data_IF_201897112154
#
_entry.id   IF_201897112154
#
_cell.length_a   1.000
_cell.length_b   1.000
_cell.length_c   1.000
_cell.angle_alpha   90.00
_cell.angle_beta   90.00
_cell.angle_gamma   90.00
#
_symmetry.space_group_name_H-M   'P 1'
#
loop_
_entity.id
_entity.type
_entity.pdbx_description
1 polymer ?
#
# COMPACT_ATOMS: atom_id res chain seq x y z
N UNK A 1 -6.28 -0.19 10.00
CA UNK A 1 -6.41 -0.69 11.37
C UNK A 1 -5.59 -1.27 12.15
N UNK A 2 -4.21 -1.72 11.95
CA UNK A 2 -3.25 -2.36 12.44
C UNK A 2 -2.46 -0.94 13.19
N UNK A 3 -2.19 -0.20 12.21
CA UNK A 3 -1.93 1.63 12.56
C UNK A 3 -2.42 2.20 13.46
N UNK A 4 -3.72 1.59 13.37
CA UNK A 4 -4.47 2.83 14.82
C UNK A 4 -3.79 2.04 15.88
N UNK A 5 -4.17 0.65 15.81
CA UNK A 5 -4.08 -0.26 17.19
C UNK A 5 -3.04 -0.60 17.69
N UNK A 6 -2.25 -0.31 16.66
CA UNK A 6 -0.47 -0.30 17.63
C UNK A 6 -0.15 1.02 18.01
N UNK A 7 -0.64 1.88 16.93
CA UNK A 7 -0.78 3.75 17.27
C UNK A 7 -0.93 4.43 18.11
N UNK A 8 -2.08 3.74 18.79
CA UNK A 8 -2.95 3.99 20.21
C UNK A 8 -2.07 3.15 21.37
N UNK A 9 -1.29 2.05 21.19
CA UNK A 9 -0.84 0.85 22.30
C UNK A 9 0.49 1.48 22.61
N UNK A 10 1.32 1.94 21.40
CA UNK A 10 2.67 2.18 21.72
C UNK A 10 2.98 3.84 21.96
N UNK A 11 1.90 4.53 21.71
CA UNK A 11 2.00 5.79 22.03
C UNK A 11 0.78 6.65 22.40
N UNK A 12 0.02 5.81 23.04
CA UNK A 12 -1.15 6.69 23.95
C UNK A 12 -2.23 7.48 23.35
N UNK A 13 -2.61 7.36 21.81
CA UNK A 13 -3.83 7.70 21.32
C UNK A 13 -4.67 6.80 21.41
N UNK A 14 -5.89 7.97 21.84
CA UNK A 14 -7.42 7.29 21.94
C UNK A 14 -8.17 7.34 20.60
N UNK A 15 -8.59 5.83 20.93
CA UNK A 15 -9.37 5.66 19.71
C UNK A 15 -10.48 6.11 19.61
N UNK A 16 -11.04 7.43 18.68
CA UNK A 16 -12.18 7.55 18.66
C UNK A 16 -13.11 6.38 17.83
N UNK A 17 -14.65 7.45 18.60
CA UNK A 17 -15.95 5.79 18.14
C UNK A 17 -15.97 6.11 16.81
N UNK A 18 -15.93 6.83 16.20
CA UNK A 18 -15.96 6.82 14.40
C UNK A 18 -15.00 6.31 14.04
N UNK A 19 -13.55 6.04 14.28
CA UNK A 19 -12.65 4.95 13.88
C UNK A 19 -13.04 3.50 13.70
N UNK A 20 -13.65 3.46 15.20
CA UNK A 20 -14.03 2.23 15.90
C UNK A 20 -15.25 1.46 14.37
N UNK A 21 -16.28 2.40 14.41
CA UNK A 21 -17.23 2.28 13.23
C UNK A 21 -16.40 1.58 12.00
N UNK A 22 -15.63 2.66 11.25
CA UNK A 22 -15.30 2.45 10.33
C UNK A 22 -14.39 1.52 10.31
N UNK A 23 -13.80 1.10 11.01
CA UNK A 23 -13.20 -0.10 11.21
C UNK A 23 -14.27 -1.69 11.37
N UNK A 24 -15.57 -1.35 11.81
CA UNK A 24 -16.02 -2.78 11.61
C UNK A 24 -16.48 -2.54 10.52
N UNK A 25 -16.84 -2.02 10.03
CA UNK A 25 -17.93 -2.17 8.90
C UNK A 25 -16.68 -2.65 7.49
N UNK A 26 -15.49 -1.77 7.49
CA UNK A 26 -14.54 -2.43 6.67
C UNK A 26 -14.22 -4.00 6.97
N UNK A 27 -14.06 -4.33 8.17
CA UNK A 27 -13.74 -6.13 8.40
C UNK A 27 -14.82 -6.60 8.30
N UNK A 28 -16.34 -6.25 8.16
CA UNK A 28 -17.42 -7.00 7.79
C UNK A 28 -17.30 -6.91 6.31
N UNK A 29 -17.21 -6.08 5.43
CA UNK A 29 -16.63 -6.18 4.11
C UNK A 29 -15.52 -7.23 3.88
N UNK A 30 -15.11 -7.81 4.15
CA UNK A 30 -13.48 -8.13 4.58
C UNK A 30 -14.31 -9.42 4.83
N UNK A 31 -14.90 -9.60 5.68
CA UNK A 31 -15.46 -11.32 6.12
C UNK A 31 -16.42 -11.83 5.42
N UNK A 32 -17.38 -10.87 4.22
CA UNK A 32 -18.14 -11.67 3.37
C UNK A 32 -17.33 -12.10 2.02
N UNK A 33 -16.26 -11.13 1.62
CA UNK A 33 -15.59 -11.61 1.10
C UNK A 33 -14.56 -12.98 0.62
N UNK A 34 -14.13 -12.74 2.17
CA UNK A 34 -13.19 -14.13 2.65
C UNK A 34 -14.07 -15.29 2.78
N UNK A 35 -15.65 -15.25 3.10
CA UNK A 35 -16.76 -16.13 3.24
C UNK A 35 -16.66 -16.96 2.01
N UNK A 36 -16.99 -16.18 0.80
CA UNK A 36 -16.94 -16.19 -0.72
C UNK A 36 -15.49 -16.92 -1.01
N UNK A 37 -14.70 -16.73 -1.35
CA UNK A 37 -12.90 -17.01 -1.33
C UNK A 37 -13.16 -18.71 -0.77
N UNK A 38 -13.70 -18.70 0.73
CA UNK A 38 -13.31 -20.02 1.30
C UNK A 38 -14.03 -21.10 0.63
N UNK A 39 -15.10 -20.60 0.15
CA UNK A 39 -15.98 -21.68 -0.31
C UNK A 39 -15.77 -21.64 -1.97
N UNK A 40 -14.68 -20.80 -2.44
CA UNK A 40 -14.63 -21.04 -3.81
C UNK A 40 -13.24 -21.58 -4.34
N UNK A 41 -11.85 -21.42 -3.44
CA UNK A 41 -10.82 -21.68 -3.11
C UNK A 41 -10.06 -22.46 -1.84
N UNK A 42 -10.66 -23.06 -0.78
CA UNK A 42 -10.77 -23.79 -0.09
C UNK A 42 -9.46 -23.60 1.18
N UNK A 43 -9.07 -24.11 1.91
CA UNK A 43 -7.96 -24.04 2.68
C UNK A 43 -7.14 -22.88 2.46
N UNK A 44 -6.60 -23.14 1.18
CA UNK A 44 -5.52 -22.82 1.15
C UNK A 44 -5.71 -20.87 1.28
N UNK A 45 -6.89 -20.31 1.52
CA UNK A 45 -7.57 -18.98 1.82
C UNK A 45 -6.94 -18.55 2.84
N UNK A 46 -7.35 -19.71 3.97
CA UNK A 46 -6.82 -19.55 5.28
C UNK A 46 -5.44 -18.98 5.52
N UNK A 47 -4.40 -20.05 5.01
CA UNK A 47 -3.08 -19.26 5.17
C UNK A 47 -2.43 -18.27 4.29
N UNK A 48 -2.97 -18.19 2.88
CA UNK A 48 -2.93 -16.81 2.42
C UNK A 48 -3.96 -15.46 3.47
N UNK A 49 -5.09 -15.52 3.88
CA UNK A 49 -5.55 -14.22 5.06
C UNK A 49 -4.15 -14.37 5.85
N UNK A 50 -3.63 -15.33 6.52
CA UNK A 50 -2.51 -15.46 7.62
C UNK A 50 -1.42 -14.84 7.16
N UNK A 51 -0.70 -14.85 5.83
CA UNK A 51 0.14 -14.05 5.51
C UNK A 51 -0.56 -12.69 4.78
N UNK A 52 -1.07 -12.26 4.58
CA UNK A 52 -1.74 -10.85 4.61
C UNK A 52 -2.28 -10.21 5.88
N UNK A 53 -2.67 -10.67 7.05
CA UNK A 53 -2.57 -10.09 7.87
C UNK A 53 -0.82 -10.09 8.60
N UNK A 54 -0.33 -10.96 8.41
CA UNK A 54 1.14 -11.22 8.76
C UNK A 54 2.10 -9.86 8.02
N UNK A 55 1.73 -9.55 7.21
CA UNK A 55 2.21 -8.49 6.07
C UNK A 55 1.84 -7.20 6.52
N UNK A 56 0.62 -7.06 6.55
CA UNK A 56 -0.34 -6.04 7.27
C UNK A 56 0.19 -5.17 8.44
N UNK A 57 0.39 -6.27 9.91
CA UNK A 57 0.79 -6.16 11.15
C UNK A 57 2.88 -5.04 10.62
N UNK A 58 3.24 -6.11 10.20
CA UNK A 58 4.98 -5.61 9.87
C UNK A 58 4.79 -4.28 8.96
N UNK A 59 3.62 -4.22 8.12
CA UNK A 59 4.11 -3.20 7.53
C UNK A 59 3.30 -1.46 8.63
N UNK A 60 2.64 -2.16 9.67
CA UNK A 60 1.94 -1.09 10.24
C UNK A 60 2.94 -1.07 11.34
N UNK A 61 4.05 -1.77 11.93
CA UNK A 61 5.18 -1.63 12.45
C UNK A 61 5.59 -0.65 12.00
N UNK A 62 6.18 -0.78 10.48
CA UNK A 62 7.54 -0.26 9.86
C UNK A 62 6.54 1.16 9.99
N UNK A 63 5.26 1.70 9.45
CA UNK A 63 5.07 3.04 9.41
C UNK A 63 4.88 3.98 10.53
N UNK A 64 5.02 3.12 11.88
CA UNK A 64 5.02 3.53 13.09
C UNK A 64 6.22 3.72 13.69
N UNK A 65 7.15 2.87 13.27
CA UNK A 65 8.46 2.80 14.11
C UNK A 65 9.39 3.96 13.14
N UNK A 66 8.95 4.01 11.85
CA UNK A 66 9.85 4.89 11.38
C UNK A 66 9.56 6.59 11.11
N UNK A 67 8.53 6.45 11.55
CA UNK A 67 8.34 8.16 11.84
C UNK A 67 9.53 8.68 13.12
N UNK A 68 9.90 8.72 14.03
CA UNK A 68 10.94 9.76 14.90
C UNK A 68 12.29 8.75 13.93
N UNK A 69 12.30 8.37 13.42
CA UNK A 69 13.93 7.41 12.71
C UNK A 69 13.70 9.12 11.50
N UNK A 70 12.68 9.02 11.06
CA UNK A 70 13.04 10.19 9.15
C UNK A 70 13.08 11.12 9.71
N UNK A 71 12.64 11.60 11.23
CA UNK A 71 12.80 13.11 11.78
C UNK A 71 14.30 13.45 12.26
N UNK A 72 14.83 12.24 12.60
CA UNK A 72 16.12 12.29 12.80
C UNK A 72 17.32 12.48 11.47
N UNK A 73 17.00 11.23 10.69
CA UNK A 73 17.86 10.96 9.82
C UNK A 73 17.75 11.92 8.50
N UNK A 74 16.13 12.36 8.19
CA UNK A 74 15.95 12.96 7.05
C UNK A 74 15.35 11.88 6.17
N UNK A 75 14.18 12.60 5.65
CA UNK A 75 13.33 11.24 5.05
C UNK A 75 14.12 11.17 3.68
N UNK A 76 14.82 11.88 3.23
CA UNK A 76 16.00 11.49 1.73
C UNK A 76 17.01 10.29 1.87
N UNK A 77 17.90 10.43 3.25
CA UNK A 77 18.59 9.25 3.58
C UNK A 77 18.14 7.90 4.20
N UNK A 78 16.88 8.18 4.74
CA UNK A 78 15.61 7.05 5.54
C UNK A 78 15.51 6.36 4.30
N UNK A 79 14.94 6.78 3.17
CA UNK A 79 14.50 6.36 1.95
C UNK A 79 15.07 5.53 1.30
N UNK A 80 16.52 6.01 1.40
CA UNK A 80 17.48 4.86 0.52
C UNK A 80 17.86 4.27 1.18
N UNK A 81 17.92 3.84 2.66
CA UNK A 81 18.49 3.38 3.19
C UNK A 81 17.33 1.93 3.07
N UNK A 82 15.89 2.01 3.93
CA UNK A 82 14.99 1.21 3.27
C UNK A 82 14.95 0.69 1.83
N UNK A 83 15.31 1.58 0.77
CA UNK A 83 15.25 0.86 -0.86
C UNK A 83 16.56 -0.07 -0.61
N UNK A 84 17.22 -0.15 -0.19
CA UNK A 84 18.94 -0.69 -0.09
C UNK A 84 18.49 -2.10 0.92
N UNK A 85 17.91 -1.93 2.10
CA UNK A 85 17.53 -3.11 3.30
C UNK A 85 16.65 -3.81 2.11
N UNK A 86 15.15 -3.45 1.47
CA UNK A 86 14.56 -3.96 0.95
C UNK A 86 14.97 -4.78 -0.19
N UNK A 87 15.89 -4.26 -0.77
CA UNK A 87 16.24 -4.94 -2.14
C UNK A 87 17.17 -6.33 -1.36
N UNK A 88 18.14 -6.25 -0.46
CA UNK A 88 18.55 -6.85 0.32
C UNK A 88 17.87 -8.33 0.87
N UNK A 89 16.96 -7.94 1.00
CA UNK A 89 15.73 -8.85 1.90
C UNK A 89 15.02 -9.34 0.46
N UNK A 90 14.58 -8.84 -0.37
CA UNK A 90 14.06 -9.87 -1.65
C UNK A 90 15.39 -10.48 -2.27
N UNK A 91 16.89 -9.93 -2.37
CA UNK A 91 17.51 -11.15 -2.80
C UNK A 91 17.30 -12.09 -1.95
N UNK A 92 17.97 -12.19 -0.73
CA UNK A 92 17.75 -13.10 0.25
C UNK A 92 16.33 -13.88 0.43
N UNK A 93 15.68 -13.27 0.58
CA UNK A 93 14.42 -14.59 0.04
C UNK A 93 14.10 -15.22 -1.14
N UNK A 94 14.55 -14.43 -2.00
CA UNK A 94 14.85 -15.51 -3.64
C UNK A 94 15.81 -16.31 -3.24
N UNK A 95 16.69 -15.98 -2.87
CA UNK A 95 17.91 -17.19 -2.72
C UNK A 95 17.74 -18.05 -1.88
N UNK A 96 16.92 -17.94 -0.85
CA UNK A 96 16.46 -19.16 -0.32
C UNK A 96 14.76 -19.62 -1.34
N UNK A 97 13.97 -19.30 -1.56
CA UNK A 97 12.87 -20.40 -2.30
C UNK A 97 12.68 -20.61 -3.52
N UNK A 98 13.89 -20.04 -4.22
CA UNK A 98 13.96 -20.38 -5.61
C UNK A 98 15.37 -20.56 -5.86
N UNK A 99 15.48 -22.04 -6.82
CA UNK A 99 16.76 -22.62 -7.43
C UNK A 99 17.53 -21.23 -8.27
N UNK A 100 18.86 -20.39 -8.39
CA UNK A 100 19.46 -19.72 -9.21
C UNK A 100 19.25 -19.91 -10.56
N UNK A 101 19.12 -21.18 -11.43
CA UNK A 101 18.79 -21.31 -12.64
C UNK A 101 17.64 -21.35 -13.39
N UNK A 102 16.09 -21.06 -12.33
CA UNK A 102 15.15 -21.91 -12.89
C UNK A 102 14.06 -20.30 -13.32
N UNK A 103 14.81 -18.97 -13.03
CA UNK A 103 14.27 -17.96 -13.87
C UNK A 103 14.35 -17.27 -15.29
N UNK A 104 13.58 -17.74 -16.03
CA UNK A 104 13.55 -17.16 -17.56
C UNK A 104 12.88 -16.05 -17.81
N UNK A 105 13.97 -14.98 -17.73
CA UNK A 105 13.30 -13.25 -18.15
C UNK A 105 13.49 -13.49 -19.46
N UNK A 106 12.55 -13.05 -19.88
CA UNK A 106 12.81 -12.66 -21.26
C UNK A 106 12.95 -11.50 -21.46
N UNK A 107 13.69 -11.14 -23.03
CA UNK A 107 14.50 -9.75 -23.62
C UNK A 107 13.31 -8.57 -22.97
N UNK A 108 12.10 -9.04 -23.33
CA UNK A 108 10.80 -7.84 -23.09
C UNK A 108 10.23 -7.88 -21.49
N UNK A 109 10.04 -8.93 -20.93
CA UNK A 109 10.32 -8.76 -19.36
C UNK A 109 11.15 -8.04 -18.65
N UNK A 110 12.44 -8.43 -19.15
CA UNK A 110 13.55 -7.28 -18.45
C UNK A 110 13.37 -6.06 -18.79
N UNK A 111 13.27 -5.45 -19.95
CA UNK A 111 12.57 -3.77 -20.51
C UNK A 111 11.52 -3.62 -19.27
N UNK A 112 10.63 -4.31 -19.20
CA UNK A 112 9.11 -3.71 -18.29
C UNK A 112 9.78 -3.97 -16.69
N UNK A 113 10.49 -4.60 -16.79
CA UNK A 113 11.32 -4.54 -15.23
C UNK A 113 11.87 -2.85 -14.86
N UNK A 114 12.63 -2.85 -15.64
CA UNK A 114 13.29 -1.41 -16.06
C UNK A 114 12.44 -0.32 -15.85
N UNK A 115 11.49 -0.02 -16.77
CA UNK A 115 10.71 0.40 -17.04
C UNK A 115 10.12 0.93 -15.29
N UNK A 116 9.10 -0.37 -15.09
CA UNK A 116 8.64 -0.10 -13.47
C UNK A 116 9.53 0.25 -12.70
N UNK A 117 10.34 -0.47 -12.55
CA UNK A 117 11.40 0.10 -11.06
C UNK A 117 11.99 1.67 -11.69
N UNK A 118 12.41 2.31 -12.63
CA UNK A 118 12.78 3.32 -12.41
C UNK A 118 11.31 4.54 -12.92
N UNK A 119 10.65 4.25 -13.52
CA UNK A 119 9.71 5.11 -13.49
C UNK A 119 8.11 4.92 -12.48
N UNK A 120 8.28 3.99 -12.56
CA UNK A 120 7.20 3.80 -11.12
C UNK A 120 7.51 3.49 -9.69
N UNK A 121 9.05 3.03 -9.66
CA UNK A 121 9.05 3.00 -8.40
C UNK A 121 10.52 4.45 -7.51
N UNK A 122 11.80 3.80 -8.69
CA UNK A 122 12.17 5.14 -7.98
C UNK A 122 11.99 6.28 -8.00
N UNK A 123 11.65 7.12 -9.48
CA UNK A 123 11.26 8.66 -9.74
C UNK A 123 10.87 9.01 -8.79
N UNK A 124 8.95 8.22 -8.43
CA UNK A 124 8.01 8.56 -8.06
C UNK A 124 8.33 8.34 -6.29
N UNK A 125 8.81 7.73 -5.78
CA UNK A 125 9.14 7.33 -4.25
C UNK A 125 10.37 9.07 -4.28
N UNK A 126 11.22 9.09 -4.94
CA UNK A 126 12.25 10.70 -4.74
C UNK A 126 11.21 11.65 -5.07
N UNK A 127 10.59 11.77 -5.70
CA UNK A 127 9.12 12.83 -5.66
C UNK A 127 8.61 13.04 -4.94
N UNK A 128 8.07 11.85 -4.03
CA UNK A 128 7.28 12.13 -3.06
C UNK A 128 8.36 12.19 -1.63
N UNK A 129 9.02 11.89 -1.64
CA UNK A 129 10.00 12.27 -0.51
C UNK A 129 10.59 13.85 -0.76
N UNK A 130 10.40 14.36 -1.61
CA UNK A 130 10.46 15.62 -2.10
C UNK A 130 9.85 16.32 -1.92
N UNK A 131 8.63 16.30 -2.13
CA UNK A 131 7.29 17.12 -1.91
C UNK A 131 6.88 16.81 -0.54
N UNK A 132 7.16 15.21 0.54
CA UNK A 132 6.79 15.92 1.98
C UNK A 132 8.05 16.42 2.33
N UNK A 133 8.96 16.97 2.32
CA UNK A 133 10.53 17.76 2.56
C UNK A 133 9.85 19.20 2.57
N UNK A 134 9.20 19.70 1.06
CA UNK A 134 8.90 20.79 1.03
C UNK A 134 6.99 21.57 1.20
N UNK A 135 6.39 20.69 1.13
CA UNK A 135 4.81 21.03 1.83
C UNK A 135 4.44 20.16 2.98
N UNK A 136 5.66 19.17 3.88
CA UNK A 136 4.75 18.25 4.74
C UNK A 136 4.27 17.38 4.42
N UNK A 137 4.05 16.45 5.34
CA UNK A 137 3.76 15.13 5.11
C UNK A 137 2.11 14.95 5.05
N UNK A 138 1.02 15.95 6.05
CA UNK A 138 -0.11 15.80 5.34
C UNK A 138 -0.49 16.75 4.06
N UNK A 139 -0.09 17.67 3.82
CA UNK A 139 -0.25 18.19 2.50
C UNK A 139 -0.12 16.83 1.28
N UNK A 140 0.99 16.70 1.40
CA UNK A 140 1.25 15.57 0.69
C UNK A 140 0.47 14.27 0.58
N UNK A 141 0.09 14.27 1.99
CA UNK A 141 -0.74 12.71 1.60
C UNK A 141 -2.09 13.13 0.65
N UNK A 142 -2.72 15.26 1.35
CA UNK A 142 -4.11 14.92 0.83
C UNK A 142 -3.66 14.95 -1.02
N UNK A 143 -2.90 15.07 -1.20
CA UNK A 143 -2.46 15.34 -3.00
C UNK A 143 -2.74 13.74 -3.01
N UNK A 144 -1.61 12.81 -2.55
CA UNK A 144 -2.07 11.33 -3.02
C UNK A 144 -3.50 10.68 -2.83
N UNK A 145 -4.16 11.09 -1.70
CA UNK A 145 -5.64 10.66 -2.02
C UNK A 145 -6.11 11.08 -3.68
N UNK A 146 -5.73 11.71 -4.41
CA UNK A 146 -6.44 11.45 -5.66
C UNK A 146 -6.01 10.70 -6.45
N UNK A 147 -5.16 10.20 -5.92
CA UNK A 147 -4.52 8.81 -6.52
C UNK A 147 -5.48 7.69 -7.58
N UNK A 148 -6.01 7.22 -6.60
CA UNK A 148 -7.31 5.76 -6.90
C UNK A 148 -8.29 7.08 -8.06
N UNK A 149 -8.10 8.15 -8.38
CA UNK A 149 -9.42 8.37 -9.10
C UNK A 149 -8.71 8.80 -10.40
N UNK A 150 -7.14 9.34 -10.74
CA UNK A 150 -5.99 9.33 -11.99
C UNK A 150 -6.20 7.86 -12.09
N UNK A 151 -5.84 6.67 -10.96
CA UNK A 151 -5.74 5.68 -11.79
C UNK A 151 -7.17 4.90 -12.87
N UNK A 152 -8.00 5.24 -11.59
CA UNK A 152 -9.49 4.41 -12.74
C UNK A 152 -9.13 5.20 -13.38
N UNK A 153 -9.34 6.66 -14.20
CA UNK A 153 -9.30 7.36 -15.13
C UNK A 153 -8.32 6.73 -16.48
N UNK A 154 -7.08 6.52 -15.98
CA UNK A 154 -5.98 6.09 -16.62
C UNK A 154 -6.73 4.39 -17.21
N UNK A 155 -7.15 3.46 -16.19
CA UNK A 155 -7.15 2.35 -16.98
C UNK A 155 -8.80 2.17 -17.51
N UNK A 156 -9.65 3.12 -17.66
CA UNK A 156 -9.93 3.52 -18.36
C UNK A 156 -9.48 3.87 -19.95
N UNK A 157 -8.74 5.08 -19.98
CA UNK A 157 -8.35 5.56 -21.19
C UNK A 157 -6.75 5.13 -21.83
N UNK A 158 -6.57 4.68 -20.92
CA UNK A 158 -4.89 3.63 -21.41
C UNK A 158 -5.05 1.96 -22.01
N UNK A 159 -5.82 0.96 -21.14
CA UNK A 159 -5.77 0.01 -20.61
C UNK A 159 -7.26 -0.43 -21.75
N UNK A 160 -8.01 0.50 -22.01
CA UNK A 160 -9.30 0.63 -22.29
C UNK A 160 -10.39 -0.40 -22.27
N UNK A 161 -10.73 -0.57 -20.96
CA UNK A 161 -11.26 -1.41 -19.81
C UNK A 161 -12.80 -0.65 -20.32
N UNK A 162 -13.49 -1.40 -20.31
CA UNK A 162 -14.94 -0.56 -20.57
C UNK A 162 -15.46 -0.29 -19.29
N UNK A 163 -15.81 1.06 -20.00
CA UNK A 163 -16.62 1.99 -18.72
C UNK A 163 -17.67 1.53 -18.26
N UNK A 164 -17.44 0.49 -17.56
CA UNK A 164 -19.37 -0.03 -16.39
C UNK A 164 -19.43 0.76 -15.07
N UNK A 165 -20.57 0.42 -14.81
CA UNK A 165 -21.20 1.20 -13.57
C UNK A 165 -20.50 1.30 -12.50
N UNK A 166 -19.70 -0.08 -12.32
CA UNK A 166 -18.84 -0.10 -11.35
C UNK A 166 -17.73 1.39 -11.22
N UNK A 167 -16.61 1.02 -12.69
CA UNK A 167 -16.10 2.31 -12.53
C UNK A 167 -16.45 3.60 -12.01
N UNK A 168 -17.82 3.92 -12.16
CA UNK A 168 -18.39 5.03 -11.60
C UNK A 168 -18.34 5.39 -10.04
N UNK A 169 -18.64 4.09 -9.78
CA UNK A 169 -18.96 3.94 -8.18
C UNK A 169 -17.23 4.03 -7.49
N UNK A 170 -16.94 3.13 -8.13
CA UNK A 170 -15.73 3.51 -7.39
C UNK A 170 -15.02 4.85 -7.18
N UNK A 171 -15.05 5.21 -8.51
CA UNK A 171 -14.23 6.59 -8.70
C UNK A 171 -15.25 7.66 -7.71
N UNK A 172 -17.00 7.74 -7.65
CA UNK A 172 -17.40 8.64 -6.62
C UNK A 172 -16.90 7.55 -4.75
N UNK A 173 -17.24 6.68 -4.73
CA UNK A 173 -17.02 5.89 -3.40
C UNK A 173 -15.42 6.60 -3.41
N UNK A 174 -14.29 6.50 -3.47
CA UNK A 174 -12.71 6.39 -3.29
C UNK A 174 -12.90 7.80 -2.95
N UNK A 175 -13.23 8.84 -4.24
CA UNK A 175 -13.61 10.29 -3.57
C UNK A 175 -14.06 10.80 -2.51
N UNK A 176 -15.53 9.88 -2.21
CA UNK A 176 -16.31 10.38 -0.85
C UNK A 176 -15.45 9.60 0.29
N UNK A 177 -15.07 8.72 0.15
CA UNK A 177 -14.48 8.32 1.64
C UNK A 177 -12.98 9.39 1.52
N UNK A 178 -12.15 9.36 0.82
CA UNK A 178 -11.02 10.89 1.03
C UNK A 178 -12.20 11.99 1.46
N UNK A 179 -12.96 12.89 1.03
CA UNK A 179 -13.47 13.63 1.48
C UNK A 179 -13.89 13.76 3.05
N UNK A 180 -14.61 12.62 3.45
CA UNK A 180 -14.74 12.00 5.12
C UNK A 180 -13.78 11.91 6.13
N UNK A 181 -12.10 11.25 4.98
CA UNK A 181 -11.20 10.95 6.09
C UNK A 181 -10.71 12.47 6.09
N UNK A 182 -10.83 13.60 5.27
CA UNK A 182 -10.61 14.84 5.53
C UNK A 182 -11.49 15.46 6.48
N UNK A 183 -12.47 15.26 6.47
CA UNK A 183 -12.92 16.41 7.60
C UNK A 183 -13.01 15.63 9.44
N UNK A 184 -12.33 16.38 9.88
CA UNK A 184 -11.46 16.15 11.23
C UNK A 184 -13.03 16.86 12.02
#
# INVERSE_FOLDING_TARGET
>A
TFVVIFGALLFGGRITPRVMASLLITYSGIAVIFGHDLNEFGSNVIIGGLFITGSAITFALYLLLCRPLIEEVGSRLFTSIALIAASIGILIHFSITRSPGGVQVTDQALLLILIIAIFCTVIPTFLTTAAVARIGSDRTGIIATVGPAFTSVAAVLVLDELFTHYHLTGIVLTVFGVWILQRK
#
